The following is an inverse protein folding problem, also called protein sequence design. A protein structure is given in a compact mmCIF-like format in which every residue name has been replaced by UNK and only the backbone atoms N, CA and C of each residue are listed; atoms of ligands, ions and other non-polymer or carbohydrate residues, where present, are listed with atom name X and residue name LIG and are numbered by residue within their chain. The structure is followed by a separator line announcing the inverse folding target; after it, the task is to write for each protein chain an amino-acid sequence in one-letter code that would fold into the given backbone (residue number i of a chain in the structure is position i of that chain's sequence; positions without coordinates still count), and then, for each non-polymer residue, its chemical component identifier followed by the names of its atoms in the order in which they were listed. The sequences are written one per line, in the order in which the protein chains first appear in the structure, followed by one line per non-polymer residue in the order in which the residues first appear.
data_IF_409155835454
#
_entry.id   IF_409155835454
#
_cell.length_a   1.000
_cell.length_b   1.000
_cell.length_c   1.000
_cell.angle_alpha   90.00
_cell.angle_beta   90.00
_cell.angle_gamma   90.00
#
_symmetry.space_group_name_H-M   'P 1'
#
loop_
_entity.id
_entity.type
_entity.pdbx_description
1 polymer ?
#
# COMPACT_ATOMS: atom_id res chain seq x y z
N UNK A 1 -3.03 10.63 6.12
CA UNK A 1 -1.89 10.35 6.54
C UNK A 1 -1.04 10.62 7.92
N UNK A 2 -0.88 12.06 8.20
CA UNK A 2 0.35 11.86 9.57
C UNK A 2 -0.90 11.74 10.47
N UNK A 3 -2.40 12.14 10.77
CA UNK A 3 -3.64 11.92 11.41
C UNK A 3 -3.04 10.17 12.11
N UNK A 4 -3.12 9.46 11.07
CA UNK A 4 -3.39 7.57 11.26
C UNK A 4 -1.68 7.44 11.90
N UNK A 5 -0.82 8.30 11.67
CA UNK A 5 0.56 8.13 12.23
C UNK A 5 0.00 8.37 13.75
N UNK A 6 -0.17 9.63 14.17
CA UNK A 6 -0.41 10.59 15.08
C UNK A 6 -1.68 9.20 15.90
N UNK A 7 -2.75 8.74 15.53
CA UNK A 7 -3.71 7.96 15.71
C UNK A 7 -2.81 6.55 16.51
N UNK A 8 -2.57 5.98 15.79
CA UNK A 8 -1.83 4.10 16.03
C UNK A 8 -0.98 4.98 17.40
N UNK A 9 0.08 5.99 17.01
CA UNK A 9 1.10 5.88 17.87
C UNK A 9 0.68 6.42 19.58
N UNK A 10 -0.29 7.17 19.15
CA UNK A 10 -1.40 8.02 20.96
C UNK A 10 -1.76 6.04 21.40
N UNK A 11 -2.34 5.75 20.49
CA UNK A 11 -3.16 4.14 21.43
C UNK A 11 -1.91 3.35 21.85
N UNK A 12 -1.00 2.73 20.97
CA UNK A 12 0.02 2.08 21.14
C UNK A 12 0.31 2.83 22.70
N UNK A 13 0.98 3.66 22.73
CA UNK A 13 1.88 4.40 23.96
C UNK A 13 0.87 4.51 24.80
N UNK A 14 -0.12 5.17 25.09
CA UNK A 14 -1.15 5.07 26.10
C UNK A 14 -1.67 3.48 26.47
N UNK A 15 -1.95 2.76 25.90
CA UNK A 15 -2.13 1.03 25.79
C UNK A 15 -1.29 0.29 26.42
N UNK A 16 -0.07 0.83 25.80
CA UNK A 16 1.44 -0.20 26.42
C UNK A 16 1.37 -1.44 25.66
N UNK A 17 0.89 -1.90 24.39
CA UNK A 17 0.48 -3.17 23.48
C UNK A 17 1.74 -3.73 23.25
N UNK A 18 2.34 -4.63 23.33
CA UNK A 18 3.75 -4.98 23.17
C UNK A 18 4.08 -4.78 21.28
N UNK A 19 3.04 -5.38 20.80
CA UNK A 19 3.51 -5.54 19.25
C UNK A 19 2.13 -5.13 18.49
N UNK A 20 2.29 -4.73 16.76
CA UNK A 20 1.05 -4.04 16.48
C UNK A 20 0.80 -4.80 15.39
N UNK A 21 0.06 -4.84 14.45
CA UNK A 21 -0.70 -5.85 13.38
C UNK A 21 -1.33 -4.37 12.48
N UNK A 22 -0.87 -4.02 11.48
CA UNK A 22 -1.75 -2.51 11.10
C UNK A 22 -2.89 -3.08 9.86
N UNK A 23 -3.63 -3.17 10.21
CA UNK A 23 -4.41 -3.30 8.84
C UNK A 23 -4.90 -2.29 8.11
N UNK A 24 -4.48 -2.39 6.81
CA UNK A 24 -4.65 -1.10 6.19
C UNK A 24 -5.12 -1.25 4.65
N UNK A 25 -6.02 -0.18 4.04
CA UNK A 25 -6.65 -0.75 2.42
C UNK A 25 -6.55 0.57 1.75
N UNK A 26 -6.16 1.68 1.81
CA UNK A 26 -6.47 2.74 0.53
C UNK A 26 -5.25 3.62 0.87
N UNK A 27 -4.86 4.10 -0.28
CA UNK A 27 -3.16 5.04 -0.24
C UNK A 27 -3.01 5.64 0.79
N UNK A 28 -3.49 6.43 1.72
CA UNK A 28 -2.82 7.39 2.82
C UNK A 28 -2.27 6.42 4.31
N UNK A 29 -3.07 5.10 3.85
CA UNK A 29 -3.63 4.38 5.22
C UNK A 29 -1.95 3.66 5.26
N UNK A 30 -1.75 3.09 4.28
CA UNK A 30 -0.17 2.34 4.52
C UNK A 30 1.14 3.32 4.78
N UNK A 31 1.33 5.01 4.51
CA UNK A 31 2.45 5.17 4.67
C UNK A 31 1.47 5.79 6.00
N UNK A 32 0.67 6.12 6.60
CA UNK A 32 0.66 6.58 8.31
C UNK A 32 0.97 5.48 9.05
N UNK A 33 0.13 4.55 9.14
CA UNK A 33 0.38 3.31 9.65
C UNK A 33 2.20 2.69 9.74
N UNK A 34 2.62 2.77 8.61
CA UNK A 34 4.18 2.74 8.35
C UNK A 34 5.35 3.70 9.18
N UNK A 35 4.51 4.85 9.32
CA UNK A 35 5.19 5.97 10.33
C UNK A 35 4.78 5.88 11.56
N UNK A 36 3.69 5.43 12.30
CA UNK A 36 3.87 5.08 13.39
C UNK A 36 4.70 3.90 13.90
N UNK A 37 4.57 2.92 12.93
CA UNK A 37 5.38 1.54 13.69
C UNK A 37 6.76 1.87 13.57
N UNK A 38 7.18 2.87 12.44
CA UNK A 38 8.62 3.50 13.26
C UNK A 38 9.08 4.23 14.01
N UNK A 39 8.65 5.05 14.68
CA UNK A 39 8.49 5.82 15.55
C UNK A 39 8.10 5.05 16.93
N UNK A 40 7.26 4.49 16.79
CA UNK A 40 7.40 3.19 17.87
C UNK A 40 8.77 2.62 18.63
N UNK A 41 8.56 1.87 16.80
CA UNK A 41 9.95 1.00 17.60
C UNK A 41 9.56 -0.84 18.15
N UNK A 42 8.21 -0.81 18.11
CA UNK A 42 7.75 -2.01 18.80
C UNK A 42 7.48 -3.38 17.82
N UNK A 43 7.77 -4.82 17.96
CA UNK A 43 6.86 -5.78 16.80
C UNK A 43 6.45 -5.50 16.13
N UNK A 44 6.35 -5.35 14.67
CA UNK A 44 5.05 -4.87 13.85
C UNK A 44 5.33 -5.81 12.82
N UNK A 45 4.12 -5.75 12.03
CA UNK A 45 3.32 -6.05 10.64
C UNK A 45 2.63 -5.15 9.67
N UNK A 46 2.51 -5.01 8.79
CA UNK A 46 1.23 -4.29 8.02
C UNK A 46 1.22 -5.35 7.35
N UNK A 47 -0.32 -5.27 7.29
CA UNK A 47 -1.35 -5.97 6.40
C UNK A 47 -2.13 -5.41 5.32
N UNK A 48 -2.04 -5.58 3.86
CA UNK A 48 -2.49 -5.05 3.47
C UNK A 48 -3.82 -5.38 2.93
N UNK A 49 -5.02 -4.66 3.15
CA UNK A 49 -6.82 -5.45 2.38
C UNK A 49 -6.63 -5.93 1.43
N UNK A 50 -5.56 -5.30 0.40
CA UNK A 50 -5.93 -6.43 -0.96
C UNK A 50 -6.75 -5.11 -1.77
N UNK A 51 -6.39 -5.49 -3.15
CA UNK A 51 -6.99 -4.84 -4.39
C UNK A 51 -8.14 -5.30 -4.59
N UNK A 52 -8.98 -4.50 -5.37
CA UNK A 52 -10.47 -4.82 -5.90
C UNK A 52 -10.38 -5.00 -6.85
N UNK A 53 -11.24 -6.54 -7.55
CA UNK A 53 -11.54 -6.89 -8.31
C UNK A 53 -12.06 -5.91 -9.44
N UNK A 54 -11.71 -6.10 -11.07
CA UNK A 54 -12.24 -5.32 -12.10
C UNK A 54 -13.55 -5.42 -12.22
N UNK A 55 -14.05 -4.22 -12.22
CA UNK A 55 -15.95 -4.23 -13.15
C UNK A 55 -15.67 -4.40 -14.01
N UNK A 56 -17.23 -4.96 -14.80
CA UNK A 56 -17.64 -5.18 -15.85
C UNK A 56 -18.74 -4.20 -16.68
N UNK A 57 -18.92 -3.90 -17.50
CA UNK A 57 -19.88 -3.06 -18.40
C UNK A 57 -19.17 -3.42 -20.07
N UNK A 58 -20.82 -3.60 -20.52
CA UNK A 58 -20.57 -3.95 -22.44
C UNK A 58 -19.26 -4.85 -22.52
N UNK A 59 -19.05 -5.33 -21.88
CA UNK A 59 -17.77 -6.53 -22.35
C UNK A 59 -16.85 -6.03 -22.31
N UNK A 60 -16.57 -4.91 -21.42
CA UNK A 60 -15.03 -4.39 -21.10
C UNK A 60 -14.90 -4.50 -19.77
N UNK A 61 -13.76 -4.90 -19.29
CA UNK A 61 -13.42 -4.25 -17.69
C UNK A 61 -12.87 -2.92 -17.47
N UNK A 62 -13.14 -2.76 -16.09
CA UNK A 62 -13.53 -1.45 -15.39
C UNK A 62 -12.91 -1.11 -14.21
N UNK A 63 -12.23 0.02 -13.90
CA UNK A 63 -11.76 0.78 -13.26
C UNK A 63 -12.53 2.07 -12.46
N UNK A 64 -11.87 2.57 -11.08
CA UNK A 64 -12.23 3.92 -10.77
C UNK A 64 -11.79 5.12 -12.16
N UNK A 65 -11.13 4.92 -12.82
CA UNK A 65 -10.65 5.44 -13.92
C UNK A 65 -11.62 5.60 -15.17
N UNK A 66 -11.76 4.54 -14.81
CA UNK A 66 -13.11 4.54 -16.06
C UNK A 66 -13.91 4.91 -16.02
N UNK A 67 -14.56 5.34 -15.14
CA UNK A 67 -15.61 6.40 -14.30
C UNK A 67 -15.42 7.98 -14.44
N UNK A 68 -14.12 8.13 -14.45
CA UNK A 68 -13.33 9.16 -14.23
C UNK A 68 -13.26 9.91 -15.91
N UNK A 69 -13.23 8.82 -16.83
CA UNK A 69 -13.01 9.12 -18.09
C UNK A 69 -14.37 8.89 -18.79
N UNK A 70 -15.38 8.31 -18.31
CA UNK A 70 -16.67 8.42 -18.66
C UNK A 70 -17.38 9.97 -18.30
N UNK A 71 -17.07 10.54 -17.23
CA UNK A 71 -17.73 11.60 -17.50
C UNK A 71 -16.85 12.45 -18.44
N UNK A 72 -15.94 12.30 -18.70
CA UNK A 72 -15.36 13.15 -19.41
C UNK A 72 -15.86 13.33 -21.04
N UNK A 73 -16.21 11.74 -21.30
CA UNK A 73 -16.19 11.03 -22.70
C UNK A 73 -18.16 12.07 -22.61
N UNK A 74 -18.60 11.93 -21.38
CA UNK A 74 -20.26 12.24 -21.46
C UNK A 74 -20.17 14.06 -21.56
N UNK A 75 -19.51 14.68 -21.09
CA UNK A 75 -19.29 16.51 -21.05
C UNK A 75 -18.81 16.20 -22.85
N UNK A 76 -18.00 15.81 -23.26
CA UNK A 76 -17.86 15.98 -24.68
C UNK A 76 -18.55 15.33 -26.02
N UNK A 77 -20.42 14.72 -25.00
CA UNK A 77 -20.89 14.29 -26.14
C UNK A 77 -20.91 13.01 -26.27
N UNK A 78 -20.10 11.85 -26.32
CA UNK A 78 -19.18 10.91 -27.04
C UNK A 78 -19.96 9.78 -26.05
N UNK A 79 -20.41 9.72 -25.42
CA UNK A 79 -21.35 9.18 -24.87
C UNK A 79 -22.54 8.67 -23.74
N UNK A 80 -23.52 8.61 -24.30
CA UNK A 80 -24.73 8.06 -23.99
C UNK A 80 -25.04 8.07 -22.25
N UNK A 81 -25.50 8.95 -22.30
CA UNK A 81 -25.96 8.84 -20.35
C UNK A 81 -26.11 7.23 -19.36
N UNK A 82 -27.03 6.75 -20.41
CA UNK A 82 -27.47 5.31 -20.10
C UNK A 82 -25.48 4.53 -20.23
N UNK A 83 -24.88 4.75 -20.71
CA UNK A 83 -23.45 4.10 -20.89
C UNK A 83 -23.11 4.67 -19.58
N UNK A 84 -23.05 6.22 -19.49
CA UNK A 84 -21.82 6.32 -18.25
C UNK A 84 -22.83 6.25 -17.34
N UNK A 85 -23.84 5.62 -16.80
CA UNK A 85 -24.33 5.13 -15.86
C UNK A 85 -24.35 3.44 -15.52
N UNK A 86 -24.19 3.34 -16.63
CA UNK A 86 -23.62 2.21 -16.74
C UNK A 86 -22.36 1.66 -16.35
N UNK A 87 -21.17 2.29 -16.70
CA UNK A 87 -19.77 2.47 -16.35
C UNK A 87 -19.97 2.62 -14.59
N UNK A 88 -20.40 4.02 -14.30
CA UNK A 88 -20.49 4.42 -12.87
C UNK A 88 -20.47 2.91 -11.72
N UNK A 89 -22.05 2.64 -12.57
CA UNK A 89 -22.62 1.58 -11.17
C UNK A 89 -21.79 0.02 -11.36
N UNK A 90 -20.52 0.06 -12.47
CA UNK A 90 -20.17 -1.37 -12.62
C UNK A 90 -18.40 -1.29 -12.32
N UNK A 91 -18.30 0.19 -12.25
CA UNK A 91 -16.55 0.16 -11.83
C UNK A 91 -16.09 -0.28 -10.98
N UNK A 92 -16.69 -0.33 -9.68
CA UNK A 92 -16.45 -1.16 -8.47
C UNK A 92 -17.52 -2.06 -7.68
N UNK A 93 -16.64 -3.03 -8.23
CA UNK A 93 -17.78 -4.02 -7.87
C UNK A 93 -17.73 -4.78 -6.21
N UNK A 94 -17.09 -4.33 -5.64
CA UNK A 94 -17.02 -4.66 -4.13
C UNK A 94 -15.71 -4.13 -3.55
N UNK A 95 -15.25 -4.67 -2.39
CA UNK A 95 -14.24 -4.28 -1.29
C UNK A 95 -13.02 -3.94 -1.93
N UNK A 96 -11.78 -3.45 -1.59
CA UNK A 96 -10.57 -3.73 -1.97
C UNK A 96 -9.60 -2.18 -2.74
N UNK A 97 -9.04 -1.98 -2.41
CA UNK A 97 -8.14 -0.80 -2.89
C UNK A 97 -8.03 -0.52 -4.12
N UNK A 98 -7.88 0.68 -4.80
CA UNK A 98 -8.17 0.65 -6.55
C UNK A 98 -7.25 -0.30 -7.18
N UNK A 99 -7.36 -0.90 -8.54
CA UNK A 99 -7.23 -1.94 -9.07
C UNK A 99 -5.78 -1.54 -9.65
N UNK A 100 -5.87 -0.64 -10.29
CA UNK A 100 -4.04 -0.51 -10.83
C UNK A 100 -2.86 -0.28 -10.28
N UNK A 101 -1.82 0.18 -10.49
CA UNK A 101 -0.74 0.94 -9.94
C UNK A 101 -0.73 2.06 -9.41
N UNK A 102 -2.08 2.55 -8.83
CA UNK A 102 -1.81 3.92 -8.07
C UNK A 102 -1.09 3.74 -6.80
N UNK A 103 -0.97 4.75 -5.78
CA UNK A 103 -0.57 5.06 -4.41
C UNK A 103 -0.53 3.80 -3.64
N UNK A 104 -2.07 3.03 -3.78
CA UNK A 104 -2.18 1.85 -2.98
C UNK A 104 -1.36 0.61 -3.04
N UNK A 105 -1.90 0.17 -4.39
CA UNK A 105 -0.87 -1.06 -4.82
C UNK A 105 0.54 -0.55 -4.91
N UNK A 106 1.21 0.64 -4.90
CA UNK A 106 2.58 1.06 -5.47
C UNK A 106 3.00 0.53 -3.77
N UNK A 107 2.47 1.15 -3.16
CA UNK A 107 3.03 1.40 -1.29
C UNK A 107 2.51 -0.20 -0.66
N UNK A 108 1.68 -0.84 -1.20
CA UNK A 108 1.45 -2.34 -0.70
C UNK A 108 2.86 -3.16 -1.06
N UNK A 109 2.82 -3.14 -2.63
CA UNK A 109 4.45 -3.89 -3.08
C UNK A 109 5.94 -3.11 -3.03
N UNK A 110 5.85 -2.18 -2.29
CA UNK A 110 7.03 -1.42 -2.03
C UNK A 110 7.21 -1.95 0.08
N UNK A 111 5.83 -1.98 0.65
CA UNK A 111 6.17 -2.36 1.99
C UNK A 111 6.40 -3.82 1.96
N UNK A 112 5.85 -4.63 1.20
CA UNK A 112 6.40 -5.90 1.18
C UNK A 112 7.83 -6.09 0.83
N UNK A 113 8.36 -5.20 -0.60
CA UNK A 113 10.13 -5.68 -0.69
C UNK A 113 10.69 -4.65 0.29
N UNK A 114 10.33 -3.39 1.45
CA UNK A 114 10.85 -2.81 2.41
C UNK A 114 11.18 -4.21 3.59
N UNK A 115 10.63 -5.54 3.52
CA UNK A 115 9.99 -6.56 4.62
C UNK A 115 9.31 -5.99 5.78
N UNK A 116 8.42 -5.48 5.68
CA UNK A 116 7.21 -4.65 6.37
C UNK A 116 5.66 -5.55 6.40
N UNK A 117 5.92 -6.52 5.96
CA UNK A 117 4.24 -7.19 5.62
C UNK A 117 5.03 -8.55 5.04
N UNK A 118 4.01 -9.29 5.30
CA UNK A 118 4.54 -10.98 4.86
C UNK A 118 4.21 -11.25 3.36
N UNK A 119 5.33 -12.33 2.62
CA UNK A 119 5.07 -12.64 1.19
C UNK A 119 3.58 -12.33 0.57
N UNK A 120 3.08 -12.16 -0.34
CA UNK A 120 2.17 -11.86 -1.13
C UNK A 120 1.09 -10.73 -0.27
N UNK A 121 1.44 -10.41 0.43
CA UNK A 121 0.09 -9.49 0.95
C UNK A 121 0.01 -8.35 0.15
N UNK A 122 0.49 -8.01 -0.53
CA UNK A 122 0.52 -7.18 -1.60
C UNK A 122 0.10 -7.51 -2.86
N UNK A 123 -0.60 -8.80 -3.31
CA UNK A 123 -0.64 -9.44 -4.57
C UNK A 123 -2.22 -10.02 -4.27
N UNK A 124 -2.40 -10.88 -3.19
CA UNK A 124 -3.90 -11.36 -2.94
C UNK A 124 -4.96 -10.16 -2.87
N UNK A 125 -5.59 -10.38 -4.21
CA UNK A 125 -7.01 -9.49 -3.78
C UNK A 125 -8.01 -9.12 -2.41
N UNK A 126 -8.74 -8.87 -2.31
CA UNK A 126 -9.52 -8.22 -1.00
C UNK A 126 -10.49 -9.43 -0.71
N UNK A 127 -11.39 -9.88 -1.97
CA UNK A 127 -12.26 -10.61 -1.64
C UNK A 127 -12.14 -12.22 -2.04
N UNK A 128 -10.37 -12.59 -1.75
CA UNK A 128 -9.95 -13.89 -1.94
C UNK A 128 -9.68 -14.60 -0.92
N UNK A 129 -10.13 -16.21 -1.23
CA UNK A 129 -9.58 -17.12 0.56
C UNK A 129 -8.17 -17.14 0.56
N UNK A 130 -7.35 -16.48 -0.26
CA UNK A 130 -5.68 -16.41 0.04
C UNK A 130 -5.69 -15.08 0.73
N UNK A 131 -6.53 -14.12 0.93
CA UNK A 131 -6.13 -13.05 1.69
C UNK A 131 -6.87 -13.33 2.68
N UNK A 132 -7.54 -13.98 3.25
CA UNK A 132 -8.15 -15.01 4.88
C UNK A 132 -6.82 -15.72 5.24
N UNK A 133 -6.11 -16.48 4.07
CA UNK A 133 -5.17 -17.17 4.60
C UNK A 133 -4.33 -16.58 4.97
N UNK A 134 -3.95 -15.12 4.29
CA UNK A 134 -2.87 -14.45 4.81
C UNK A 134 -3.10 -13.86 5.83
N UNK A 135 -4.22 -13.61 6.22
CA UNK A 135 -4.34 -12.56 7.87
C UNK A 135 -4.34 -13.74 9.00
N UNK A 136 -4.25 -15.30 8.59
CA UNK A 136 -4.48 -15.91 9.60
C UNK A 136 -3.10 -16.33 10.14
N UNK A 137 -1.98 -15.93 8.70
CA UNK A 137 -0.59 -16.30 9.30
C UNK A 137 0.20 -14.79 10.37
N UNK A 138 -0.84 -13.97 10.62
CA UNK A 138 -0.43 -12.85 10.64
C UNK A 138 0.15 -12.66 12.30
N UNK A 139 -0.59 -13.72 13.12
CA UNK A 139 -0.45 -13.88 14.46
C UNK A 139 0.56 -14.98 15.04
N UNK A 140 1.20 -15.79 14.28
CA UNK A 140 1.94 -16.36 14.35
C UNK A 140 3.31 -15.92 13.87
N UNK A 141 3.06 -14.94 12.99
CA UNK A 141 4.54 -14.07 12.31
C UNK A 141 4.67 -12.59 13.81
N UNK A 142 3.65 -12.25 14.01
CA UNK A 142 3.97 -11.17 15.18
C UNK A 142 4.58 -12.16 16.27
N UNK A 143 4.18 -13.46 16.87
CA UNK A 143 4.59 -14.02 17.87
C UNK A 143 6.08 -13.98 17.55
N UNK A 144 6.50 -14.32 16.72
CA UNK A 144 8.01 -15.03 16.52
C UNK A 144 8.40 -13.58 16.41
N UNK A 145 8.38 -12.58 15.84
CA UNK A 145 9.05 -11.08 15.95
C UNK A 145 9.18 -10.58 17.71
N UNK A 146 8.43 -10.53 18.47
CA UNK A 146 8.14 -11.23 20.04
C UNK A 146 9.17 -11.70 20.34
N UNK A 147 9.08 -12.62 19.77
CA UNK A 147 10.24 -13.92 20.65
C UNK A 147 11.82 -13.37 20.39
N UNK A 148 12.06 -12.85 18.97
CA UNK A 148 12.87 -12.29 18.80
C UNK A 148 13.07 -11.08 18.69
N UNK A 149 12.80 -10.23 19.33
CA UNK A 149 12.34 -8.59 19.76
C UNK A 149 13.03 -7.79 18.33
N UNK A 150 12.49 -8.44 17.22
CA UNK A 150 12.64 -7.84 16.17
C UNK A 150 12.05 -6.82 16.03
N UNK A 151 12.38 -5.50 15.19
CA UNK A 151 11.58 -4.01 15.88
C UNK A 151 11.60 -3.55 13.99
N UNK A 152 10.91 -2.72 13.75
CA UNK A 152 11.07 -1.85 12.75
C UNK A 152 11.99 -1.26 11.77
N UNK A 153 13.07 -1.13 13.21
CA UNK A 153 13.95 -0.44 13.15
C UNK A 153 14.99 -1.48 12.33
N UNK A 154 15.05 -2.33 13.09
CA UNK A 154 16.24 -3.63 12.60
C UNK A 154 15.71 -4.05 11.16
N UNK A 155 14.40 -3.58 10.96
CA UNK A 155 14.02 -4.65 9.60
C UNK A 155 14.26 -3.19 8.00
N UNK A 156 14.14 -1.83 8.50
CA UNK A 156 13.66 -1.14 7.65
C UNK A 156 15.36 0.24 7.65
N UNK A 157 16.32 -0.73 7.14
CA UNK A 157 17.49 -0.34 7.14
C UNK A 157 17.48 0.16 5.64
N UNK A 158 18.77 1.07 5.45
CA UNK A 158 19.13 1.84 4.04
C UNK A 158 18.66 0.67 2.98
N UNK A 159 19.32 -0.47 2.87
CA UNK A 159 19.07 -1.50 2.09
C UNK A 159 17.75 -1.93 1.93
N UNK A 160 17.05 -1.96 2.86
CA UNK A 160 15.90 -2.30 2.19
C UNK A 160 14.61 -1.22 1.71
N UNK A 161 15.29 -0.02 2.00
CA UNK A 161 14.76 1.08 0.98
C UNK A 161 14.87 0.99 0.18
N UNK A 162 16.29 0.80 -0.50
CA UNK A 162 16.71 0.59 -1.64
C UNK A 162 15.81 -0.41 -2.64
N UNK A 163 15.96 -1.07 -2.08
CA UNK A 163 14.53 -2.92 -2.51
C UNK A 163 13.23 -1.68 -3.17
N UNK A 164 12.87 -1.19 -1.44
CA UNK A 164 11.54 -0.66 -1.89
C UNK A 164 10.85 -0.02 -3.62
N UNK A 165 12.56 1.16 -3.29
CA UNK A 165 12.63 1.98 -4.77
C UNK A 165 12.93 1.18 -6.06
N UNK A 166 13.58 0.06 -5.86
CA UNK A 166 13.62 -0.95 -7.02
C UNK A 166 12.73 -1.49 -7.53
N UNK A 167 11.62 -1.71 -6.61
CA UNK A 167 10.20 -2.42 -7.05
C UNK A 167 9.44 -1.91 -7.39
N UNK A 168 9.14 -0.37 -6.45
CA UNK A 168 8.50 0.75 -7.37
C UNK A 168 8.83 1.34 -8.63
N UNK A 169 9.95 1.19 -8.83
CA UNK A 169 10.55 1.44 -10.56
C UNK A 169 10.35 0.49 -10.94
N UNK A 170 10.31 -0.56 -11.17
CA UNK A 170 10.01 -2.07 -11.72
C UNK A 170 8.84 -1.75 -12.00
N UNK A 171 7.97 -1.82 -11.24
CA UNK A 171 6.28 -1.72 -11.29
C UNK A 171 5.54 -0.31 -12.04
N UNK A 172 6.52 0.50 -12.71
CA UNK A 172 6.18 1.97 -12.91
C UNK A 172 5.24 2.53 -11.93
N UNK A 173 5.15 2.35 -10.69
CA UNK A 173 4.56 2.98 -9.63
C UNK A 173 4.55 4.25 -9.35
N UNK A 174 3.56 4.48 -8.47
CA UNK A 174 2.60 6.33 -8.72
C UNK A 174 4.13 6.91 -7.58
N UNK A 175 4.30 8.36 -8.46
CA UNK A 175 4.85 9.15 -8.11
C UNK A 175 4.94 9.38 -6.17
N UNK A 176 3.61 9.47 -6.10
CA UNK A 176 3.10 10.05 -4.31
C UNK A 176 3.82 9.02 -3.39
N UNK A 177 4.75 7.58 -4.54
CA UNK A 177 6.04 6.64 -3.59
C UNK A 177 7.00 8.03 -2.97
N UNK A 178 7.69 8.46 -3.44
CA UNK A 178 8.34 9.60 -3.57
C UNK A 178 8.44 10.20 -2.11
N UNK A 179 7.26 10.87 -2.16
CA UNK A 179 6.82 11.99 -0.38
C UNK A 179 6.13 10.91 0.53
N UNK A 180 6.02 9.39 0.73
CA UNK A 180 5.69 8.40 1.53
C UNK A 180 7.17 7.67 2.15
N UNK A 181 7.61 7.29 0.87
CA UNK A 181 8.91 6.70 1.27
C UNK A 181 10.11 7.52 2.07
N UNK A 182 10.36 8.54 1.55
CA UNK A 182 10.76 9.37 2.06
C UNK A 182 10.39 10.12 3.96
N UNK A 183 9.06 9.90 4.17
CA UNK A 183 8.31 10.04 5.14
C UNK A 183 8.28 8.79 6.31
N UNK A 184 8.32 7.70 5.30
CA UNK A 184 8.67 6.52 6.72
C UNK A 184 9.86 6.77 6.72
N UNK A 185 11.15 6.62 5.94
CA UNK A 185 12.39 6.61 6.13
C UNK A 185 12.75 7.56 7.30
N UNK A 186 12.08 8.89 7.43
CA UNK A 186 12.68 9.76 8.81
C UNK A 186 11.86 9.08 9.76
N UNK A 187 10.97 8.14 9.64
CA UNK A 187 10.09 7.91 10.96
C UNK A 187 11.19 6.90 11.61
N UNK A 188 12.11 6.14 10.85
CA UNK A 188 13.12 5.24 11.38
C UNK A 188 14.61 5.77 11.67
N UNK A 189 14.56 7.35 11.04
CA UNK A 189 15.82 7.99 10.95
C UNK A 189 17.04 7.12 10.21
N UNK A 190 16.35 7.15 8.78
CA UNK A 190 17.71 6.67 7.26
C UNK A 190 17.24 7.79 6.92
N UNK A 191 18.25 8.27 6.27
CA UNK A 191 18.50 9.14 5.67
C UNK A 191 18.42 8.97 4.13
N UNK A 192 17.36 9.56 3.25
CA UNK A 192 16.72 8.74 1.98
C UNK A 192 16.66 10.32 1.51
N UNK A 193 16.59 10.52 -0.05
CA UNK A 193 16.66 11.97 -0.28
C UNK A 193 15.79 11.29 -1.87
N UNK A 194 15.90 12.60 -2.42
CA UNK A 194 15.03 12.27 -3.75
C UNK A 194 16.12 11.76 -4.91
N UNK A 195 17.06 12.14 -4.56
CA UNK A 195 18.88 11.83 -5.23
C UNK A 195 18.64 10.57 -5.10
N UNK A 196 18.18 10.04 -4.42
CA UNK A 196 17.85 8.54 -4.27
C UNK A 196 17.52 7.72 -5.46
N UNK A 197 16.37 8.33 -5.44
CA UNK A 197 15.39 7.70 -6.72
C UNK A 197 15.56 8.15 -7.81
N UNK A 198 16.38 9.34 -8.24
CA UNK A 198 17.18 9.43 -9.46
C UNK A 198 18.19 8.03 -9.91
N UNK A 199 18.77 7.93 -8.86
CA UNK A 199 19.67 7.04 -9.02
C UNK A 199 19.81 4.88 -8.91
N UNK A 200 18.42 4.93 -8.23
CA UNK A 200 17.86 3.83 -8.55
C UNK A 200 17.06 3.82 -9.79
N UNK A 201 16.08 4.86 -10.15
CA UNK A 201 15.64 4.45 -11.30
C UNK A 201 16.48 4.67 -12.66
N UNK A 202 17.62 4.91 -12.79
CA UNK A 202 18.77 5.56 -13.37
C UNK A 202 19.47 3.81 -14.18
N UNK A 203 19.09 3.37 -12.94
CA UNK A 203 19.68 1.65 -13.27
C UNK A 203 18.87 0.65 -13.57
N UNK A 204 17.39 1.30 -13.07
CA UNK A 204 16.18 -0.21 -12.81
C UNK A 204 15.28 0.40 -14.11
N UNK A 205 15.03 -0.71 -15.02
CA UNK A 205 14.29 -0.58 -16.13
C UNK A 205 12.40 -0.99 -15.69
N UNK A 206 11.55 -0.54 -16.25
CA UNK A 206 10.65 -0.58 -15.74
C UNK A 206 9.91 -1.68 -16.83
N UNK A 207 9.25 -2.43 -16.12
CA UNK A 207 8.98 -4.14 -16.66
C UNK A 207 7.42 -4.50 -16.59
#
# INVERSE_FOLDING_TARGET
RDIIADSIETVASAQWYDAIAAVVGCDKNMPGAMMALGRLNRPAILVYGGTISPGRYGGKDLDIVSAFEALGQRIAGQLEEKDFKGIVRNACPGAGACGGMYTANTMASAIEALGMSLPFNSSYPANTPEKVTDTMRVGAAIRHLLEKDIKPRDIMAREAFENALTVITVLGGSTNAVLHMIAIAKSVGVPLTIDDFQRITDKTPFL
#
